data_IF_369032295875
#
_entry.id   IF_369032295875
#
_cell.length_a   1.000
_cell.length_b   1.000
_cell.length_c   1.000
_cell.angle_alpha   90.00
_cell.angle_beta   90.00
_cell.angle_gamma   90.00
#
_symmetry.space_group_name_H-M   'P 1'
#
loop_
_entity.id
_entity.type
_entity.pdbx_description
1 polymer ?
#
# COMPACT_ATOMS: atom_id res chain seq x y z
N UNK A 1 -9.58 -28.79 12.34
CA UNK A 1 -10.12 -27.46 11.69
C UNK A 1 -9.20 -26.38 10.71
N UNK A 2 -9.60 -26.67 9.52
CA UNK A 2 -9.12 -25.63 8.88
C UNK A 2 -9.37 -24.13 8.26
N UNK A 3 -9.84 -23.35 8.83
CA UNK A 3 -10.14 -21.63 8.62
C UNK A 3 -10.02 -21.64 7.15
N UNK A 4 -11.52 -21.72 6.48
CA UNK A 4 -11.26 -21.35 4.81
C UNK A 4 -11.11 -20.14 4.51
N UNK A 5 -10.69 -19.70 5.34
CA UNK A 5 -10.69 -17.87 4.58
C UNK A 5 -9.33 -17.84 4.62
N UNK A 6 -8.68 -19.18 5.34
CA UNK A 6 -6.88 -18.77 5.43
C UNK A 6 -5.78 -18.25 4.15
N UNK A 7 -6.79 -19.03 3.02
CA UNK A 7 -6.49 -19.09 2.18
C UNK A 7 -6.87 -17.87 0.82
N UNK A 8 -7.42 -17.00 1.43
CA UNK A 8 -8.46 -15.95 0.51
C UNK A 8 -7.24 -14.80 0.63
N UNK A 9 -7.63 -14.28 -0.84
CA UNK A 9 -6.83 -13.27 -1.01
C UNK A 9 -7.34 -11.92 -0.09
N UNK A 10 -6.33 -11.13 -0.07
CA UNK A 10 -6.17 -9.78 1.00
C UNK A 10 -6.48 -9.00 0.35
N UNK A 11 -7.46 -7.83 0.43
CA UNK A 11 -7.97 -6.49 0.06
C UNK A 11 -6.81 -5.51 1.17
N UNK A 12 -6.54 -4.78 1.00
CA UNK A 12 -5.38 -3.73 1.57
C UNK A 12 -6.31 -2.24 0.69
N UNK A 13 -6.54 -1.84 2.11
CA UNK A 13 -6.66 -0.09 1.77
C UNK A 13 -6.06 0.66 2.30
N UNK A 14 -5.11 1.20 1.46
CA UNK A 14 -4.10 2.17 1.90
C UNK A 14 -4.30 3.80 1.84
N UNK A 15 -3.58 4.83 3.27
CA UNK A 15 -4.17 6.11 2.98
C UNK A 15 -2.62 6.49 3.62
N UNK A 16 -2.07 7.25 3.16
CA UNK A 16 -0.64 7.81 3.37
C UNK A 16 -0.90 9.40 3.70
N UNK A 17 -0.59 9.84 4.48
CA UNK A 17 -0.29 11.16 4.20
C UNK A 17 1.15 11.95 4.96
N UNK A 18 1.09 13.26 4.42
CA UNK A 18 2.72 13.74 4.64
C UNK A 18 2.86 13.92 6.39
N UNK A 19 4.06 14.18 6.03
CA UNK A 19 4.27 14.59 8.12
C UNK A 19 5.12 15.84 8.14
N UNK A 20 5.72 16.05 8.68
CA UNK A 20 6.76 17.10 8.92
C UNK A 20 7.82 17.37 8.32
N UNK A 21 8.48 16.19 8.26
CA UNK A 21 9.43 15.78 7.76
C UNK A 21 9.50 15.66 6.07
N UNK A 22 10.50 16.70 5.04
CA UNK A 22 9.98 15.96 3.71
C UNK A 22 10.42 14.47 3.54
N UNK A 23 9.80 13.95 2.61
CA UNK A 23 9.57 12.95 1.97
C UNK A 23 9.29 11.54 2.84
N UNK A 24 8.79 11.95 4.25
CA UNK A 24 8.50 11.47 5.09
C UNK A 24 6.57 11.02 5.49
N UNK A 25 6.17 10.31 4.95
CA UNK A 25 4.63 9.65 4.96
C UNK A 25 4.36 8.40 5.87
N UNK A 26 3.74 8.79 6.71
CA UNK A 26 2.88 7.91 7.55
C UNK A 26 1.29 7.30 6.87
N UNK A 27 1.60 5.50 7.08
CA UNK A 27 0.95 4.96 6.23
C UNK A 27 -0.29 4.60 6.92
N UNK A 28 -1.59 3.91 6.45
CA UNK A 28 -2.49 3.19 7.35
C UNK A 28 -2.78 2.19 6.39
N UNK A 29 -2.80 1.23 6.56
CA UNK A 29 -3.14 -0.24 5.98
C UNK A 29 -4.03 -1.07 6.55
N UNK A 30 -5.22 -0.76 6.01
CA UNK A 30 -6.77 -1.59 6.63
C UNK A 30 -6.68 -3.16 5.67
N UNK A 31 -6.55 -4.20 6.17
CA UNK A 31 -6.73 -5.42 5.99
C UNK A 31 -7.88 -6.04 5.93
N UNK A 32 -8.53 -6.56 4.62
CA UNK A 32 -9.59 -7.49 4.67
C UNK A 32 -9.44 -8.44 4.07
N UNK A 33 -10.57 -9.79 4.44
CA UNK A 33 -10.88 -10.64 3.30
C UNK A 33 -11.09 -10.04 2.23
N UNK A 34 -10.71 -10.28 1.26
CA UNK A 34 -11.16 -9.71 -0.62
C UNK A 34 -12.34 -9.81 -0.63
N UNK A 35 -13.16 -11.38 -0.19
CA UNK A 35 -14.47 -12.46 -0.29
C UNK A 35 -15.34 -12.11 1.30
N UNK A 36 -14.69 -12.51 2.18
CA UNK A 36 -16.05 -11.79 3.64
C UNK A 36 -15.87 -11.05 4.07
N UNK A 37 -15.08 -9.93 3.54
CA UNK A 37 -14.63 -9.07 4.13
C UNK A 37 -14.58 -8.48 5.61
N UNK A 38 -13.63 -9.89 5.80
CA UNK A 38 -13.52 -9.93 7.61
C UNK A 38 -12.11 -8.87 7.65
N UNK A 39 -11.90 -8.50 8.84
CA UNK A 39 -10.88 -7.93 9.50
C UNK A 39 -9.29 -9.03 9.37
N UNK A 40 -8.18 -8.67 8.73
CA UNK A 40 -7.40 -9.66 9.14
C UNK A 40 -6.38 -9.01 10.51
N UNK A 41 -6.47 -9.47 11.26
CA UNK A 41 -6.43 -9.13 12.25
C UNK A 41 -4.96 -9.42 12.99
N UNK A 42 -4.45 -10.56 12.45
CA UNK A 42 -2.79 -11.06 13.11
C UNK A 42 -2.08 -10.75 11.89
N UNK A 43 -2.22 -10.31 10.68
CA UNK A 43 -0.66 -10.18 9.98
C UNK A 43 0.58 -9.40 10.28
N UNK A 44 1.22 -10.45 9.65
CA UNK A 44 2.72 -9.46 9.81
C UNK A 44 3.75 -9.51 7.97
N UNK A 45 3.97 -8.18 8.30
CA UNK A 45 3.93 -7.95 6.70
C UNK A 45 5.14 -6.57 6.88
N UNK A 46 6.00 -6.42 5.43
CA UNK A 46 6.41 -5.24 5.68
C UNK A 46 6.14 -4.63 4.31
N UNK A 47 6.24 -3.10 4.62
CA UNK A 47 5.94 -2.28 3.16
C UNK A 47 7.33 -1.54 2.49
N UNK A 48 7.66 -2.09 1.28
CA UNK A 48 8.72 -1.39 0.79
C UNK A 48 7.95 -0.51 -0.58
N UNK A 49 8.84 0.08 -1.48
CA UNK A 49 8.44 0.69 -2.37
C UNK A 49 9.31 1.17 -3.78
N UNK A 50 8.63 1.08 -4.83
CA UNK A 50 9.16 1.18 -5.77
C UNK A 50 8.94 1.87 -6.84
N UNK A 51 9.44 2.73 -7.50
CA UNK A 51 8.90 3.33 -8.73
C UNK A 51 9.08 2.55 -9.82
N UNK A 52 8.00 2.18 -10.50
CA UNK A 52 7.45 1.38 -11.89
C UNK A 52 8.27 2.33 -12.87
N UNK A 53 8.07 3.72 -13.15
CA UNK A 53 8.77 4.61 -14.32
C UNK A 53 10.29 4.33 -14.18
N UNK A 54 11.02 3.62 -12.85
CA UNK A 54 12.53 4.02 -12.96
C UNK A 54 12.64 2.70 -11.83
N UNK A 55 12.76 1.55 -12.28
CA UNK A 55 12.59 0.48 -11.35
C UNK A 55 14.03 -0.34 -10.77
N UNK A 56 15.09 -0.10 -11.60
CA UNK A 56 16.11 0.08 -11.20
C UNK A 56 16.87 0.96 -9.89
N UNK A 57 16.45 2.28 -10.11
CA UNK A 57 17.23 3.51 -9.68
C UNK A 57 16.76 3.66 -8.18
N UNK A 58 15.40 3.63 -7.74
CA UNK A 58 15.04 4.39 -6.27
C UNK A 58 13.96 3.03 -5.28
N UNK A 59 14.98 2.10 -4.72
CA UNK A 59 14.31 1.14 -3.64
C UNK A 59 14.19 1.87 -3.01
N UNK A 60 13.57 1.57 -1.47
CA UNK A 60 13.17 1.97 -0.70
C UNK A 60 13.36 0.92 0.18
N UNK A 61 13.62 0.59 1.44
CA UNK A 61 13.80 -0.52 2.14
C UNK A 61 12.62 -1.14 2.74
N UNK A 62 12.22 -1.66 2.74
CA UNK A 62 10.93 -2.49 3.30
C UNK A 62 10.79 -2.13 4.89
N UNK A 63 10.08 -1.54 5.21
CA UNK A 63 9.80 -1.51 7.04
C UNK A 63 8.57 -2.24 7.64
N UNK A 64 8.63 -2.93 8.64
CA UNK A 64 8.16 -3.28 9.53
C UNK A 64 6.53 -2.69 9.40
N UNK A 65 4.72 -3.36 9.14
CA UNK A 65 4.23 -2.94 9.71
C UNK A 65 3.46 -2.91 10.48
N UNK A 66 2.95 -2.30 11.46
CA UNK A 66 2.72 -1.94 12.92
C UNK A 66 0.93 -1.96 13.08
N UNK A 67 1.05 -3.49 13.89
CA UNK A 67 -0.94 -3.51 14.10
C UNK A 67 -1.23 -2.50 14.97
N UNK A 68 -2.30 -1.88 15.01
CA UNK A 68 -3.02 -0.80 15.63
C UNK A 68 -4.16 -0.96 15.80
N UNK A 69 -4.42 -2.01 15.50
CA UNK A 69 -6.43 -2.67 16.42
C UNK A 69 -7.22 -2.93 14.99
N UNK A 70 -8.24 -3.88 15.37
CA UNK A 70 -9.21 -3.61 13.77
C UNK A 70 -8.69 -4.18 12.97
N UNK A 71 -7.89 -4.36 12.44
CA UNK A 71 -7.08 -4.48 10.85
C UNK A 71 -6.46 -3.86 10.52
N UNK A 72 -6.04 -2.58 11.22
CA UNK A 72 -5.21 -1.53 11.10
C UNK A 72 -4.01 -2.02 11.14
N UNK A 73 -2.83 -1.17 10.23
CA UNK A 73 -1.55 -0.68 10.25
C UNK A 73 -1.11 0.39 9.94
N UNK A 74 0.12 0.17 10.64
CA UNK A 74 0.88 1.44 10.43
C UNK A 74 2.03 1.39 9.86
N UNK A 75 2.83 2.30 9.10
CA UNK A 75 4.12 2.09 8.79
C UNK A 75 4.50 3.44 8.22
N UNK A 76 5.32 3.70 8.71
CA UNK A 76 6.23 4.98 8.26
C UNK A 76 6.91 4.64 7.29
N UNK A 77 6.89 5.56 5.83
CA UNK A 77 8.21 4.98 4.79
C UNK A 77 8.58 6.77 4.41
N UNK A 78 10.13 6.54 4.20
CA UNK A 78 10.62 7.39 3.47
C UNK A 78 11.03 7.75 2.11
N UNK A 79 10.56 8.17 1.03
CA UNK A 79 11.06 8.33 -0.44
C UNK A 79 12.05 8.92 -0.81
N UNK A 80 12.34 8.56 -2.06
CA UNK A 80 13.65 9.34 -2.39
C UNK A 80 13.03 10.89 -3.04
N UNK A 81 11.77 10.61 -3.42
CA UNK A 81 11.12 11.39 -4.43
C UNK A 81 10.03 11.70 -4.50
N UNK A 82 8.91 12.69 -4.59
CA UNK A 82 7.52 12.50 -5.28
C UNK A 82 7.27 12.09 -6.35
N UNK A 83 6.33 11.42 -6.89
CA UNK A 83 5.72 10.78 -7.79
C UNK A 83 5.08 10.00 -8.08
N UNK A 84 5.05 8.36 -8.22
CA UNK A 84 3.94 7.35 -9.07
C UNK A 84 5.24 6.21 -8.16
N UNK A 85 4.48 5.79 -6.93
CA UNK A 85 5.14 4.48 -6.19
C UNK A 85 4.31 3.18 -6.32
N UNK A 86 4.54 2.28 -6.64
CA UNK A 86 4.04 0.71 -6.12
C UNK A 86 4.38 0.24 -4.28
N UNK A 87 3.55 0.55 -3.67
CA UNK A 87 3.88 0.02 -2.27
C UNK A 87 3.84 -1.64 -2.44
N UNK A 88 4.77 -2.14 -1.90
CA UNK A 88 4.82 -3.46 -1.79
C UNK A 88 4.30 -4.16 -0.50
N UNK A 89 3.52 -4.51 -0.18
CA UNK A 89 3.29 -5.65 1.03
C UNK A 89 3.76 -7.22 0.84
N UNK A 90 4.50 -7.06 1.52
CA UNK A 90 4.97 -8.57 1.71
C UNK A 90 4.77 -9.16 2.88
N UNK A 91 4.09 -10.30 2.76
CA UNK A 91 3.55 -10.75 3.63
C UNK A 91 4.10 -12.12 4.60
N UNK A 92 4.52 -12.27 5.95
CA UNK A 92 4.85 -13.69 6.04
C UNK A 92 3.60 -14.32 7.09
N UNK A 93 2.57 -13.65 7.52
CA UNK A 93 1.45 -14.38 7.97
C UNK A 93 0.77 -13.38 7.45
N UNK A 94 -0.82 -14.02 7.64
CA UNK A 94 -0.91 -15.84 8.37
C UNK A 94 0.03 -16.73 7.05
N UNK A 95 -0.23 -16.24 6.21
CA UNK A 95 0.74 -17.00 4.72
C UNK A 95 1.57 -15.84 4.01
N UNK A 96 2.31 -16.54 3.49
CA UNK A 96 2.86 -15.75 2.63
C UNK A 96 2.40 -15.14 1.41
N UNK A 97 2.37 -13.61 0.77
CA UNK A 97 1.70 -13.47 0.30
C UNK A 97 2.60 -11.83 -0.21
N UNK A 98 1.87 -11.36 -1.49
CA UNK A 98 2.61 -9.94 -1.68
C UNK A 98 1.34 -9.23 -2.66
N UNK A 99 0.86 -7.84 -1.85
CA UNK A 99 0.15 -6.96 -2.41
C UNK A 99 0.46 -5.76 -2.86
N UNK A 100 0.35 -5.34 -3.49
CA UNK A 100 1.26 -4.40 -4.95
C UNK A 100 0.01 -2.75 -4.57
N UNK A 101 0.11 -2.03 -4.32
CA UNK A 101 -0.78 -1.07 -4.60
C UNK A 101 -0.11 0.22 -5.12
N UNK A 102 -0.41 1.22 -6.21
CA UNK A 102 0.27 2.15 -6.99
C UNK A 102 -0.61 3.53 -5.66
N UNK A 103 0.21 4.55 -5.82
CA UNK A 103 -0.03 5.63 -5.42
C UNK A 103 0.71 7.03 -5.86
N UNK A 104 0.22 8.14 -5.66
CA UNK A 104 0.85 9.20 -6.38
C UNK A 104 1.09 9.82 -5.07
N UNK A 105 2.47 10.32 -5.19
CA UNK A 105 3.01 10.85 -3.74
C UNK A 105 3.28 12.46 -4.07
N UNK A 106 2.90 13.66 -3.60
CA UNK A 106 2.96 14.47 -4.13
C UNK A 106 3.66 15.52 -2.17
N UNK A 107 3.46 16.87 -2.58
CA UNK A 107 3.92 17.39 -0.96
C UNK A 107 3.10 17.61 -0.14
N UNK A 108 1.89 17.89 -0.99
CA UNK A 108 0.61 17.98 0.33
C UNK A 108 -0.21 17.13 0.30
N UNK A 109 -0.08 15.76 -0.60
CA UNK A 109 -0.84 14.98 -0.34
C UNK A 109 -0.85 13.60 -1.10
N UNK A 110 -1.47 12.60 -1.01
CA UNK A 110 -1.54 11.02 -1.70
C UNK A 110 -2.28 10.57 -1.83
N UNK A 111 -2.37 10.26 -3.21
CA UNK A 111 -3.35 10.17 -3.68
C UNK A 111 -3.46 8.34 -4.18
N UNK A 112 -4.64 7.58 -4.95
CA UNK A 112 -4.59 6.09 -5.14
C UNK A 112 -4.14 6.72 -6.88
N UNK A 113 -3.44 5.97 -7.31
CA UNK A 113 -2.84 5.85 -9.15
C UNK A 113 -4.08 5.59 -9.64
N UNK A 114 -4.54 6.03 -10.47
CA UNK A 114 -5.35 5.22 -11.19
C UNK A 114 -5.32 4.84 -12.52
N UNK A 115 -3.80 4.13 -12.88
CA UNK A 115 -3.37 3.28 -13.37
C UNK A 115 -4.56 2.38 -13.93
N UNK A 116 -5.34 2.26 -14.57
CA UNK A 116 -6.48 2.12 -14.80
C UNK A 116 -7.79 2.71 -15.68
N UNK A 117 -7.08 3.45 -14.53
CA UNK A 117 -7.93 3.92 -15.09
C UNK A 117 -8.23 4.35 -16.25
N UNK A 118 -7.75 4.45 -15.73
CA UNK A 118 -8.19 5.25 -16.87
C UNK A 118 -8.35 5.29 -17.31
N UNK A 119 -8.20 5.48 -17.94
CA UNK A 119 -7.84 5.93 -18.60
C UNK A 119 -8.45 6.93 -18.88
N UNK A 120 -8.92 7.17 -18.84
CA UNK A 120 -9.47 8.15 -18.99
C UNK A 120 -9.07 8.31 -19.23
N UNK A 121 -9.14 8.91 -19.35
CA UNK A 121 -9.50 9.54 -19.14
C UNK A 121 -9.78 10.15 -20.10
N UNK A 122 -9.26 10.52 -19.81
CA UNK A 122 -9.36 10.98 -20.09
C UNK A 122 -9.37 11.45 -20.52
N UNK A 123 -9.00 11.29 -20.69
CA UNK A 123 -9.54 12.54 -20.94
C UNK A 123 -9.65 12.82 -20.76
N UNK A 124 -9.54 12.57 -20.63
CA UNK A 124 -10.15 13.84 -20.63
C UNK A 124 -10.05 14.47 -20.85
N UNK A 125 -9.85 14.68 -21.07
CA UNK A 125 -9.90 15.43 -20.66
C UNK A 125 -9.79 15.80 -21.71
N UNK A 126 -10.16 16.04 -21.49
CA UNK A 126 -10.15 16.22 -21.93
C UNK A 126 -10.72 17.21 -22.46
N UNK A 127 -10.62 17.43 -22.08
CA UNK A 127 -11.12 17.78 -22.97
C UNK A 127 -11.12 17.69 -23.01
#
# INVERSE_FOLDING_TARGET
>A
LIPAHAAEKKSAMIECTPTDEKLVFDCMVMLTGKKSGEVIADAEFTVGADMPSMPMAHNVEPVPAHSVGNGMYHARITLEMHGEWALKLEFTKPERDLVVSKLVFSKASVSPSDGHDHKHEHKKNKD
#
